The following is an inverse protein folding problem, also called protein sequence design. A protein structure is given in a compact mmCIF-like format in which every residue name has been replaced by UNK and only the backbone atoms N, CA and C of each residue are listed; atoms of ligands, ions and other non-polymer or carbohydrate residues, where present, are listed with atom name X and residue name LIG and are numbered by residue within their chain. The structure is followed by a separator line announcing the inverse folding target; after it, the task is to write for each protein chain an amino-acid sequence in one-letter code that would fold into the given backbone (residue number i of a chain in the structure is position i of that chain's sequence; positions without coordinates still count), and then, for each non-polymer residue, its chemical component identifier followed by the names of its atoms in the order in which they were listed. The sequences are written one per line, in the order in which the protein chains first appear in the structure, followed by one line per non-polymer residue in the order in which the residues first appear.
data_IF_434684656949
#
_entry.id   IF_434684656949
#
_cell.length_a   1.000
_cell.length_b   1.000
_cell.length_c   1.000
_cell.angle_alpha   90.00
_cell.angle_beta   90.00
_cell.angle_gamma   90.00
#
_symmetry.space_group_name_H-M   'P 1'
#
loop_
_entity.id
_entity.type
_entity.pdbx_description
1 polymer ?
#
# COMPACT_ATOMS: atom_id res chain seq x y z
N UNK A 1 8.75 5.19 -27.88
CA UNK A 1 7.40 4.37 -27.05
C UNK A 1 7.67 3.73 -26.52
N UNK A 2 8.30 2.66 -26.61
CA UNK A 2 8.30 1.54 -25.85
C UNK A 2 8.98 1.69 -24.06
N UNK A 3 9.71 2.69 -23.72
CA UNK A 3 10.27 2.43 -22.16
C UNK A 3 9.04 3.64 -21.31
N UNK A 4 8.17 4.65 -22.03
CA UNK A 4 7.57 5.33 -21.30
C UNK A 4 6.10 5.48 -21.92
N UNK A 5 5.55 4.89 -22.29
CA UNK A 5 4.09 4.80 -22.94
C UNK A 5 3.56 3.39 -22.80
N UNK A 6 3.87 2.47 -22.96
CA UNK A 6 3.50 1.13 -22.88
C UNK A 6 4.00 0.20 -21.43
N UNK A 7 3.19 -1.10 -21.47
CA UNK A 7 3.13 -1.67 -20.30
C UNK A 7 3.94 -3.11 -20.34
N UNK A 8 5.27 -3.71 -20.73
CA UNK A 8 5.93 -4.86 -21.29
C UNK A 8 6.06 -5.95 -20.25
N UNK A 9 5.36 -5.95 -19.13
CA UNK A 9 5.61 -6.67 -18.03
C UNK A 9 4.21 -7.27 -17.11
N UNK A 10 3.23 -6.82 -18.49
CA UNK A 10 1.96 -7.51 -18.58
C UNK A 10 2.05 -8.62 -18.44
N UNK A 11 0.96 -9.96 -17.99
CA UNK A 11 0.38 -10.69 -18.70
C UNK A 11 -0.52 -10.18 -19.63
N UNK A 12 -0.55 -11.34 -20.96
CA UNK A 12 -1.52 -11.21 -21.88
C UNK A 12 -3.14 -11.47 -21.44
N UNK A 13 -4.43 -10.70 -21.75
CA UNK A 13 -5.29 -11.18 -21.64
C UNK A 13 -5.72 -12.07 -22.68
N UNK A 14 -6.47 -12.47 -22.87
CA UNK A 14 -7.54 -13.41 -23.66
C UNK A 14 -7.49 -13.09 -25.31
N UNK A 15 -7.84 -11.44 -25.06
CA UNK A 15 -7.46 -10.79 -26.46
C UNK A 15 -6.27 -11.20 -26.91
N UNK A 16 -6.00 -10.18 -25.71
CA UNK A 16 -3.77 -10.75 -26.65
C UNK A 16 -3.58 -11.67 -27.24
N UNK A 17 -3.88 -12.79 -26.86
CA UNK A 17 -3.38 -14.20 -27.06
C UNK A 17 -3.90 -14.62 -28.13
N UNK A 18 -5.23 -14.32 -28.29
CA UNK A 18 -5.68 -14.84 -29.65
C UNK A 18 -5.32 -14.41 -30.46
N UNK A 19 -5.12 -12.86 -30.77
CA UNK A 19 -4.11 -11.66 -31.95
C UNK A 19 -2.98 -12.33 -31.81
N UNK A 20 -1.94 -12.59 -30.50
CA UNK A 20 -0.78 -13.40 -31.38
C UNK A 20 -1.23 -15.13 -32.26
N UNK A 21 -1.85 -15.49 -31.24
CA UNK A 21 -2.29 -16.80 -32.13
C UNK A 21 -2.67 -16.80 -33.56
N UNK A 22 -3.26 -16.04 -33.68
CA UNK A 22 -4.16 -15.65 -34.79
C UNK A 22 -2.93 -14.69 -36.13
N UNK A 23 -1.72 -14.09 -35.55
CA UNK A 23 -0.73 -13.36 -36.06
C UNK A 23 0.50 -14.75 -36.72
N UNK A 24 0.46 -15.48 -35.87
CA UNK A 24 1.65 -16.99 -35.89
C UNK A 24 1.14 -17.66 -37.01
N UNK A 25 2.21 -17.80 -38.06
CA UNK A 25 2.56 -18.23 -39.04
C UNK A 25 2.67 -19.78 -39.06
N UNK A 26 2.71 -20.18 -37.73
CA UNK A 26 3.47 -21.15 -37.58
C UNK A 26 2.45 -22.13 -37.56
N UNK A 27 1.97 -23.14 -37.68
CA UNK A 27 0.84 -24.17 -37.30
C UNK A 27 0.93 -24.53 -35.79
N UNK A 28 2.40 -25.40 -35.86
CA UNK A 28 2.71 -25.75 -34.26
C UNK A 28 2.66 -25.02 -33.54
N UNK A 29 3.46 -23.61 -33.29
CA UNK A 29 3.71 -22.04 -32.95
C UNK A 29 2.45 -21.77 -32.50
N UNK A 30 0.81 -21.43 -33.69
CA UNK A 30 -0.19 -21.08 -33.12
C UNK A 30 -0.81 -21.95 -32.47
N UNK A 31 -1.13 -23.36 -32.51
CA UNK A 31 -1.55 -24.50 -31.78
C UNK A 31 -0.97 -24.04 -30.03
N UNK A 32 0.23 -24.11 -29.83
CA UNK A 32 0.45 -23.94 -28.38
C UNK A 32 0.27 -22.68 -28.11
N UNK A 33 -0.25 -21.55 -28.64
CA UNK A 33 -1.01 -20.31 -27.99
C UNK A 33 -2.24 -20.47 -27.80
N UNK A 34 -3.03 -21.32 -28.69
CA UNK A 34 -4.08 -21.14 -28.73
C UNK A 34 -4.42 -22.32 -27.31
N UNK A 35 -3.67 -23.01 -27.16
CA UNK A 35 -3.71 -24.13 -25.64
C UNK A 35 -2.95 -23.64 -24.35
N UNK A 36 -2.64 -22.15 -24.50
CA UNK A 36 -2.07 -21.99 -22.91
C UNK A 36 -3.27 -21.64 -22.10
N UNK A 37 -2.98 -21.97 -20.64
CA UNK A 37 -3.97 -21.88 -19.55
C UNK A 37 -3.90 -20.44 -19.89
N UNK A 38 -5.15 -19.86 -18.99
CA UNK A 38 -5.44 -18.01 -18.99
C UNK A 38 -4.77 -17.70 -17.81
N UNK A 39 -4.05 -18.56 -16.65
CA UNK A 39 -3.45 -18.39 -15.52
C UNK A 39 -2.26 -18.57 -16.20
N UNK A 40 -1.57 -18.65 -17.52
CA UNK A 40 -0.31 -18.83 -17.83
C UNK A 40 0.78 -17.50 -17.38
N UNK A 41 2.03 -18.11 -16.73
CA UNK A 41 2.69 -16.84 -15.53
C UNK A 41 3.44 -16.08 -16.45
N UNK A 42 3.77 -16.08 -17.71
CA UNK A 42 4.32 -15.44 -18.71
C UNK A 42 3.67 -14.08 -19.39
N UNK A 43 4.92 -12.79 -19.44
CA UNK A 43 4.53 -11.46 -19.79
C UNK A 43 4.73 -11.64 -21.51
N UNK A 44 3.57 -10.71 -22.35
CA UNK A 44 3.42 -10.94 -23.66
C UNK A 44 4.47 -10.93 -24.36
N UNK A 45 5.67 -9.92 -24.06
CA UNK A 45 6.73 -9.95 -24.38
C UNK A 45 7.91 -11.03 -24.14
N UNK A 46 7.88 -12.52 -23.29
CA UNK A 46 7.96 -13.51 -23.02
C UNK A 46 7.58 -14.60 -24.07
N UNK A 47 6.50 -14.76 -24.52
CA UNK A 47 5.29 -15.27 -25.06
C UNK A 47 5.76 -14.55 -26.55
N UNK A 48 6.28 -13.22 -26.72
CA UNK A 48 6.70 -13.08 -28.08
C UNK A 48 8.06 -13.48 -28.30
N UNK A 49 8.54 -13.80 -27.79
CA UNK A 49 10.34 -14.66 -27.97
C UNK A 49 9.92 -15.85 -27.98
N UNK A 50 9.59 -16.83 -27.12
CA UNK A 50 8.84 -18.07 -27.10
C UNK A 50 8.45 -18.84 -28.43
N UNK A 51 7.83 -17.95 -28.95
CA UNK A 51 7.26 -17.90 -30.31
C UNK A 51 7.92 -17.36 -31.36
N UNK A 52 8.99 -17.91 -32.17
CA UNK A 52 9.87 -17.22 -33.13
C UNK A 52 9.71 -16.72 -34.29
N UNK A 53 8.04 -17.70 -35.09
CA UNK A 53 7.69 -17.07 -35.93
C UNK A 53 6.94 -16.07 -35.86
N UNK A 54 6.71 -15.30 -34.84
CA UNK A 54 5.63 -13.84 -34.54
C UNK A 54 6.78 -12.91 -35.49
N UNK A 55 8.31 -13.30 -35.56
CA UNK A 55 9.41 -11.63 -35.25
C UNK A 55 9.33 -11.44 -36.96
N UNK A 56 8.38 -11.70 -38.00
CA UNK A 56 7.82 -11.21 -39.32
C UNK A 56 6.52 -10.87 -39.06
N UNK A 57 5.47 -11.55 -38.18
CA UNK A 57 4.74 -11.37 -38.39
C UNK A 57 3.45 -10.11 -37.16
N UNK A 58 4.07 -9.42 -36.34
CA UNK A 58 4.21 -8.58 -35.54
C UNK A 58 4.57 -6.86 -36.08
N UNK A 59 3.69 -6.81 -37.00
CA UNK A 59 4.02 -5.73 -37.49
C UNK A 59 3.24 -4.21 -36.24
N UNK A 60 3.64 -2.81 -36.84
CA UNK A 60 3.23 -1.76 -36.19
C UNK A 60 2.03 -1.85 -35.78
N UNK A 61 0.81 -2.22 -36.65
CA UNK A 61 -0.46 -1.84 -36.25
C UNK A 61 -1.19 -3.20 -35.35
N UNK A 62 -0.36 -4.33 -35.70
CA UNK A 62 -0.65 -5.73 -34.40
C UNK A 62 -0.13 -4.97 -33.10
N UNK A 63 1.19 -4.50 -32.97
CA UNK A 63 1.48 -3.97 -32.11
C UNK A 63 1.51 -3.28 -31.08
N UNK A 64 0.34 -2.24 -31.92
CA UNK A 64 -0.65 -1.02 -30.96
C UNK A 64 -1.57 -1.65 -30.93
N UNK A 65 -2.36 -3.09 -31.19
CA UNK A 65 -3.49 -3.69 -30.94
C UNK A 65 -3.28 -4.96 -29.35
N UNK A 66 -1.93 -4.81 -29.17
CA UNK A 66 -1.24 -5.71 -28.06
C UNK A 66 -0.67 -4.84 -27.53
N UNK A 67 -0.14 -3.93 -27.40
CA UNK A 67 0.62 -3.32 -26.22
C UNK A 67 -0.42 -2.03 -25.62
N UNK A 68 -0.44 -2.63 -24.40
CA UNK A 68 -1.27 -1.96 -23.09
C UNK A 68 -1.07 -0.03 -22.72
N UNK A 69 -1.45 0.51 -23.06
CA UNK A 69 -0.58 2.30 -22.19
C UNK A 69 -0.56 2.16 -20.99
N UNK A 70 0.91 2.34 -20.25
CA UNK A 70 1.70 2.80 -19.34
C UNK A 70 0.69 3.55 -18.72
N UNK A 71 0.40 2.62 -16.99
CA UNK A 71 -0.01 2.89 -16.53
C UNK A 71 0.20 4.61 -15.26
N UNK A 72 -0.17 5.20 -14.56
CA UNK A 72 0.64 6.09 -13.82
C UNK A 72 0.23 5.19 -12.23
N UNK A 73 1.37 5.05 -11.54
CA UNK A 73 2.03 4.19 -10.04
C UNK A 73 1.39 5.23 -9.13
N UNK A 74 0.60 4.94 -8.35
CA UNK A 74 -0.11 5.84 -7.03
C UNK A 74 1.02 5.33 -5.65
N UNK A 75 1.43 6.16 -5.22
CA UNK A 75 2.34 6.74 -3.82
C UNK A 75 1.57 7.82 -3.00
N UNK A 76 1.94 7.44 -1.52
CA UNK A 76 1.38 8.04 -0.50
C UNK A 76 2.45 9.28 -0.74
N UNK A 77 1.99 10.60 -0.40
CA UNK A 77 3.19 11.32 -0.25
C UNK A 77 3.17 11.36 1.86
N UNK A 78 4.55 11.13 1.91
CA UNK A 78 5.21 10.98 3.17
C UNK A 78 6.10 12.10 3.98
N UNK A 79 5.24 13.22 3.45
CA UNK A 79 5.90 14.66 4.34
C UNK A 79 4.64 15.32 4.39
N UNK A 80 5.03 16.39 5.13
CA UNK A 80 3.88 17.79 5.07
C UNK A 80 4.21 18.80 4.61
N UNK A 81 3.30 19.26 3.60
CA UNK A 81 3.27 20.94 3.61
C UNK A 81 3.55 21.85 4.34
N UNK A 82 3.51 21.77 5.54
CA UNK A 82 3.69 22.84 6.53
C UNK A 82 5.03 22.77 6.96
N UNK A 83 6.20 21.59 6.77
CA UNK A 83 7.10 21.80 6.63
C UNK A 83 8.47 22.51 5.57
N UNK A 84 7.81 22.24 4.24
CA UNK A 84 8.08 22.59 2.74
C UNK A 84 7.13 22.30 1.77
N UNK A 85 6.12 23.07 1.27
CA UNK A 85 4.75 23.31 0.87
C UNK A 85 5.21 22.48 -0.86
N UNK A 86 6.83 23.04 -1.34
CA UNK A 86 7.60 22.84 -2.60
C UNK A 86 7.89 21.46 -2.39
N UNK A 87 7.76 20.26 -1.19
CA UNK A 87 9.00 19.58 -1.40
C UNK A 87 7.78 18.31 -0.46
N UNK A 88 7.95 16.82 -1.77
CA UNK A 88 7.43 15.70 -1.39
C UNK A 88 8.07 14.86 -1.20
N UNK A 89 7.86 14.11 0.31
CA UNK A 89 8.64 13.14 0.16
C UNK A 89 8.28 11.68 -0.28
N UNK A 90 8.23 10.61 -0.28
CA UNK A 90 7.99 9.13 -1.08
C UNK A 90 8.38 8.16 -0.18
N UNK A 91 7.58 6.86 0.31
CA UNK A 91 8.28 5.30 0.99
C UNK A 91 7.76 4.36 -0.27
N UNK A 92 9.09 3.95 -1.03
CA UNK A 92 8.62 3.00 -1.85
C UNK A 92 9.20 1.96 -1.93
N UNK A 93 8.15 0.73 -1.13
CA UNK A 93 8.43 -0.67 -1.37
C UNK A 93 8.98 -1.07 -2.63
N UNK A 94 10.31 -1.41 -3.22
CA UNK A 94 11.32 -1.78 -4.07
C UNK A 94 10.44 -3.39 -4.32
N UNK A 95 9.80 -3.39 -5.36
CA UNK A 95 9.14 -4.95 -6.01
C UNK A 95 10.31 -5.49 -6.90
N UNK A 96 11.05 -6.56 -6.41
CA UNK A 96 12.03 -7.15 -6.99
C UNK A 96 12.00 -8.59 -6.43
N UNK A 97 11.84 -9.89 -6.95
CA UNK A 97 11.60 -10.87 -6.67
C UNK A 97 11.36 -11.78 -7.73
N UNK A 98 11.68 -13.42 -7.44
CA UNK A 98 11.65 -14.08 -8.78
C UNK A 98 10.48 -13.80 -9.96
N UNK A 99 10.31 -13.74 -11.03
CA UNK A 99 9.62 -13.69 -11.77
C UNK A 99 8.63 -14.98 -11.59
N UNK A 100 7.55 -14.87 -12.09
CA UNK A 100 6.46 -15.88 -11.79
C UNK A 100 6.45 -16.67 -12.97
N UNK A 101 7.40 -16.39 -13.89
CA UNK A 101 7.39 -16.74 -15.32
C UNK A 101 8.36 -17.92 -15.07
N UNK A 102 9.16 -17.77 -14.01
CA UNK A 102 10.44 -18.72 -13.68
C UNK A 102 11.68 -17.92 -14.14
N UNK A 103 11.58 -16.72 -15.26
CA UNK A 103 12.62 -16.35 -16.24
C UNK A 103 12.99 -15.08 -15.06
N UNK A 104 14.33 -15.42 -14.64
CA UNK A 104 15.26 -14.43 -13.90
C UNK A 104 14.73 -13.38 -12.68
N UNK A 105 14.62 -12.25 -12.71
CA UNK A 105 13.80 -11.42 -11.80
C UNK A 105 12.62 -10.87 -12.18
N UNK A 106 11.76 -10.38 -11.68
CA UNK A 106 10.57 -9.51 -11.79
C UNK A 106 10.67 -7.96 -10.93
N UNK A 107 11.34 -7.16 -11.60
CA UNK A 107 11.50 -5.77 -10.96
C UNK A 107 10.23 -4.94 -11.34
N UNK A 108 9.20 -4.34 -10.34
CA UNK A 108 7.95 -3.79 -10.38
C UNK A 108 8.56 -2.45 -11.23
N UNK A 109 7.28 -1.78 -12.14
CA UNK A 109 7.81 -0.98 -13.40
C UNK A 109 8.23 0.33 -12.45
N UNK A 110 6.90 0.31 -11.67
CA UNK A 110 7.15 1.62 -10.70
C UNK A 110 8.32 2.18 -9.84
N UNK A 111 8.05 1.28 -8.85
CA UNK A 111 9.33 0.90 -7.92
C UNK A 111 10.59 0.74 -8.04
N UNK A 112 10.56 -0.08 -9.33
CA UNK A 112 12.14 -0.01 -10.07
C UNK A 112 12.54 1.20 -10.63
N UNK A 113 11.68 1.83 -11.57
CA UNK A 113 11.98 2.86 -11.84
C UNK A 113 12.06 4.05 -10.84
N UNK A 114 11.34 4.07 -10.08
CA UNK A 114 11.89 5.56 -8.88
C UNK A 114 13.47 4.93 -7.67
N UNK A 115 13.65 3.97 -7.78
CA UNK A 115 14.54 3.42 -6.85
C UNK A 115 15.97 3.56 -8.09
N UNK A 116 15.64 3.69 -9.42
CA UNK A 116 16.91 3.65 -10.21
C UNK A 116 17.53 5.22 -10.15
N UNK A 117 16.70 6.56 -9.76
CA UNK A 117 16.90 8.00 -9.96
C UNK A 117 17.95 8.28 -9.20
N UNK A 118 18.65 9.06 -9.76
CA UNK A 118 19.35 10.50 -8.93
C UNK A 118 19.21 11.48 -8.80
N UNK A 119 20.04 12.61 -7.75
CA UNK A 119 19.61 13.87 -7.37
C UNK A 119 19.65 14.51 -8.85
N UNK A 120 18.43 15.36 -8.95
CA UNK A 120 18.83 16.22 -10.42
C UNK A 120 18.33 15.54 -11.44
N UNK A 121 17.59 13.80 -11.25
CA UNK A 121 16.80 13.42 -12.47
C UNK A 121 15.35 13.98 -12.16
N UNK A 122 14.46 14.13 -13.39
CA UNK A 122 13.16 14.75 -13.28
C UNK A 122 12.03 13.63 -13.82
N UNK A 123 11.11 13.69 -12.55
CA UNK A 123 10.17 12.94 -12.97
C UNK A 123 8.74 13.42 -13.25
N UNK A 124 7.91 12.93 -14.02
CA UNK A 124 6.57 13.03 -14.28
C UNK A 124 5.51 12.80 -13.48
N UNK A 125 5.37 13.53 -12.52
CA UNK A 125 3.99 13.27 -11.52
C UNK A 125 2.78 14.44 -11.30
N UNK A 126 1.65 14.10 -10.85
CA UNK A 126 1.13 15.08 -10.60
C UNK A 126 0.17 14.77 -9.23
N UNK A 127 0.32 15.62 -7.97
CA UNK A 127 -0.63 15.54 -7.18
C UNK A 127 -1.82 15.34 -7.44
N UNK A 128 -2.61 14.04 -6.82
CA UNK A 128 -3.59 13.82 -6.71
C UNK A 128 -4.63 13.94 -5.14
N UNK A 129 -5.44 14.68 -4.88
CA UNK A 129 -5.85 14.66 -3.47
C UNK A 129 -6.28 13.21 -3.47
N UNK A 130 -6.13 13.10 -1.93
CA UNK A 130 -6.35 11.90 -1.08
C UNK A 130 -8.03 12.10 -0.65
N UNK A 131 -9.04 10.66 -0.66
CA UNK A 131 -10.10 10.64 -0.07
C UNK A 131 -10.50 11.79 1.06
N UNK A 132 -11.04 12.88 0.86
CA UNK A 132 -11.37 13.43 1.94
C UNK A 132 -11.56 13.27 3.80
N UNK A 133 -12.06 11.36 3.46
CA UNK A 133 -12.63 11.34 4.44
C UNK A 133 -11.03 10.45 5.37
N UNK A 134 -10.14 10.34 4.66
CA UNK A 134 -8.60 9.77 4.40
C UNK A 134 -7.62 10.77 5.30
N UNK A 135 -8.35 12.37 5.13
CA UNK A 135 -7.18 13.57 5.87
C UNK A 135 -7.55 13.00 7.33
N UNK A 136 -6.18 13.67 7.48
CA UNK A 136 -6.55 12.88 8.90
C UNK A 136 -6.64 14.13 9.96
N UNK A 137 -7.96 14.13 10.70
CA UNK A 137 -8.65 15.40 11.47
C UNK A 137 -7.79 15.02 12.56
N UNK A 138 -7.09 16.75 12.54
CA UNK A 138 -6.29 17.60 14.15
C UNK A 138 -7.13 17.51 14.85
N UNK A 139 -8.63 18.00 14.96
CA UNK A 139 -9.10 18.35 16.13
C UNK A 139 -9.66 17.30 17.10
N UNK A 140 -9.95 16.05 16.57
CA UNK A 140 -10.53 14.90 17.58
C UNK A 140 -9.24 13.73 17.94
N UNK A 141 -9.30 13.05 18.57
CA UNK A 141 -8.16 12.05 19.25
C UNK A 141 -8.21 10.71 17.78
N UNK A 142 -6.81 10.67 17.70
CA UNK A 142 -6.82 9.64 16.44
C UNK A 142 -6.08 8.21 16.83
N UNK A 143 -6.28 7.22 15.97
CA UNK A 143 -5.45 5.70 16.05
C UNK A 143 -5.35 5.88 14.65
N UNK A 144 -3.54 5.91 14.30
CA UNK A 144 -3.15 5.56 12.86
C UNK A 144 -2.77 4.07 13.04
N UNK A 145 -2.87 3.65 12.48
CA UNK A 145 -2.26 2.10 11.95
C UNK A 145 -1.53 1.31 10.53
N UNK A 146 -0.48 1.11 10.89
CA UNK A 146 0.16 1.40 10.09
C UNK A 146 1.14 0.01 9.54
N UNK A 147 1.45 -0.58 8.60
CA UNK A 147 2.66 -1.69 8.35
C UNK A 147 3.57 -1.13 7.24
N UNK A 148 4.86 -1.74 7.72
CA UNK A 148 5.68 -1.28 6.54
C UNK A 148 5.81 0.13 5.82
N UNK A 149 5.39 0.09 4.48
CA UNK A 149 5.48 1.62 4.05
C UNK A 149 4.13 2.17 4.02
N UNK A 150 3.16 1.57 4.97
CA UNK A 150 1.38 2.36 5.00
C UNK A 150 2.06 3.37 6.15
N UNK A 151 3.19 3.17 6.52
CA UNK A 151 3.65 4.71 7.79
C UNK A 151 3.26 5.67 6.67
N UNK A 152 3.36 5.86 5.54
CA UNK A 152 3.71 7.07 4.24
C UNK A 152 2.78 8.00 4.78
N UNK A 153 1.61 7.70 4.48
CA UNK A 153 0.83 9.06 5.41
C UNK A 153 1.18 9.39 6.61
N UNK A 154 1.06 8.52 7.23
CA UNK A 154 0.98 9.25 8.56
C UNK A 154 2.62 9.83 8.82
N UNK A 155 3.29 9.30 8.69
CA UNK A 155 4.61 10.52 8.73
C UNK A 155 4.38 11.62 8.56
N UNK A 156 3.86 11.76 7.15
CA UNK A 156 2.99 13.84 7.27
C UNK A 156 2.28 14.45 8.20
N UNK A 157 1.16 12.92 8.42
CA UNK A 157 1.00 13.40 9.62
C UNK A 157 1.42 13.43 10.90
N UNK A 158 2.53 12.90 11.17
CA UNK A 158 3.21 13.07 12.11
C UNK A 158 3.89 14.28 11.99
N UNK A 159 4.21 14.55 11.24
CA UNK A 159 5.21 16.19 10.84
C UNK A 159 4.37 17.16 10.96
N UNK A 160 2.85 17.38 10.34
CA UNK A 160 2.12 17.91 10.62
C UNK A 160 1.93 18.37 11.94
N UNK A 161 1.63 17.25 12.90
CA UNK A 161 1.46 17.68 14.02
C UNK A 161 2.87 18.47 15.30
N UNK A 162 3.95 17.93 14.85
CA UNK A 162 4.99 18.33 15.20
C UNK A 162 4.68 20.18 14.46
N UNK A 163 4.82 20.33 13.76
CA UNK A 163 4.70 21.88 13.40
C UNK A 163 3.83 22.17 14.19
N UNK A 164 2.84 22.38 14.53
CA UNK A 164 1.47 22.62 14.97
C UNK A 164 1.79 22.81 16.59
N UNK A 165 2.74 21.89 17.10
CA UNK A 165 2.97 22.01 18.86
C UNK A 165 4.03 22.96 18.76
N UNK A 166 5.37 23.07 17.55
CA UNK A 166 6.37 24.37 17.47
C UNK A 166 5.45 25.19 17.37
N UNK A 167 4.57 25.50 16.69
CA UNK A 167 3.27 26.61 16.93
C UNK A 167 2.70 26.99 18.71
N UNK A 168 3.02 26.23 19.19
CA UNK A 168 1.98 26.34 20.43
C UNK A 168 0.39 26.05 20.54
N UNK A 169 0.04 25.29 19.59
CA UNK A 169 -0.82 24.36 19.86
C UNK A 169 -1.26 23.43 20.82
N UNK A 170 -2.02 22.75 21.02
CA UNK A 170 -2.50 21.84 21.38
C UNK A 170 -3.21 21.02 20.81
N UNK A 171 -2.63 19.42 20.89
CA UNK A 171 -2.86 18.42 20.05
C UNK A 171 -4.16 17.76 21.01
N UNK A 172 -5.53 17.06 20.11
CA UNK A 172 -5.02 15.86 21.30
C UNK A 172 -4.96 14.74 21.04
N UNK A 173 -5.28 13.57 21.52
CA UNK A 173 -4.21 12.27 21.64
C UNK A 173 -4.57 11.59 20.41
N UNK A 174 -2.83 11.31 20.23
CA UNK A 174 -2.53 10.49 18.87
C UNK A 174 -2.06 8.94 19.10
N UNK A 175 -2.66 7.91 18.61
CA UNK A 175 -1.50 6.53 18.71
C UNK A 175 -1.31 6.42 17.11
N UNK A 176 -0.03 5.95 17.18
CA UNK A 176 0.08 5.16 15.96
C UNK A 176 1.48 3.80 16.13
N UNK A 177 -0.42 2.85 16.19
CA UNK A 177 0.53 1.50 15.55
C UNK A 177 1.14 1.48 14.78
N UNK A 178 2.60 0.68 14.33
CA UNK A 178 3.39 0.31 13.78
C UNK A 178 3.82 -0.79 13.63
N UNK A 179 3.47 -1.52 12.54
CA UNK A 179 4.21 -2.79 11.91
C UNK A 179 5.17 -2.98 11.16
N UNK A 180 6.64 -3.87 11.42
CA UNK A 180 7.43 -3.75 10.53
C UNK A 180 8.38 -5.55 11.56
N UNK A 181 8.97 -5.65 10.88
CA UNK A 181 9.88 -6.79 10.90
C UNK A 181 10.63 -6.75 12.30
N UNK A 182 11.87 -5.71 12.37
CA UNK A 182 12.75 -5.67 13.71
C UNK A 182 13.01 -4.23 13.92
N UNK A 183 13.35 -3.88 15.27
CA UNK A 183 13.76 -2.76 15.79
C UNK A 183 14.81 -2.06 14.71
N UNK A 184 15.95 -2.92 14.35
CA UNK A 184 17.53 -2.56 13.72
C UNK A 184 17.26 -2.69 11.83
N UNK A 185 16.28 -3.48 11.84
CA UNK A 185 15.44 -3.65 10.39
C UNK A 185 15.19 -2.89 8.92
N UNK A 186 14.15 -2.97 9.34
CA UNK A 186 13.32 -1.46 8.84
C UNK A 186 12.18 -1.17 9.60
N UNK A 187 12.35 -0.56 11.12
CA UNK A 187 11.71 0.55 11.30
C UNK A 187 11.65 1.40 10.84
N UNK A 188 10.99 1.93 9.60
CA UNK A 188 11.26 3.38 9.22
C UNK A 188 11.08 4.47 9.74
N UNK A 189 11.77 5.60 9.64
CA UNK A 189 12.21 6.63 10.28
C UNK A 189 12.08 6.53 11.70
N UNK A 190 12.07 5.43 12.27
CA UNK A 190 12.42 5.20 13.69
C UNK A 190 12.98 6.75 14.65
N UNK A 191 14.10 7.41 14.27
CA UNK A 191 14.73 8.29 14.87
C UNK A 191 13.62 9.42 14.75
N UNK A 192 13.18 10.09 14.01
CA UNK A 192 12.20 11.14 13.61
C UNK A 192 10.99 10.62 14.48
N UNK A 193 10.49 9.62 14.40
CA UNK A 193 9.15 9.19 15.01
C UNK A 193 8.98 9.25 16.87
N UNK A 194 10.51 9.02 17.66
CA UNK A 194 11.02 8.82 18.33
C UNK A 194 10.83 10.32 18.86
N UNK A 195 11.21 11.11 17.79
CA UNK A 195 11.61 12.56 18.08
C UNK A 195 10.01 13.37 18.43
N UNK A 196 8.99 12.84 17.68
CA UNK A 196 8.32 13.53 17.68
C UNK A 196 6.88 12.78 18.89
N UNK A 197 7.64 11.69 19.30
CA UNK A 197 6.76 11.03 20.35
C UNK A 197 7.85 12.19 21.73
N UNK A 198 8.58 12.13 21.53
CA UNK A 198 9.22 12.59 22.43
C UNK A 198 9.13 14.41 22.58
N UNK A 199 8.31 14.95 21.67
CA UNK A 199 7.98 16.06 21.74
C UNK A 199 6.38 16.16 21.90
N UNK A 200 5.78 14.73 22.17
CA UNK A 200 4.19 14.63 22.56
C UNK A 200 3.13 15.03 20.82
N UNK A 201 3.75 15.05 19.82
CA UNK A 201 3.35 14.64 18.90
C UNK A 201 2.25 13.06 18.66
N UNK A 202 2.71 12.70 19.08
CA UNK A 202 2.48 10.77 18.79
C UNK A 202 2.60 10.38 20.37
N UNK A 203 1.68 9.03 20.52
CA UNK A 203 2.63 8.04 21.12
C UNK A 203 2.75 6.61 20.32
N UNK A 204 4.07 6.49 20.25
CA UNK A 204 4.15 5.16 19.40
C UNK A 204 4.15 3.87 20.19
N UNK A 205 3.77 3.01 18.67
CA UNK A 205 3.44 1.30 19.37
C UNK A 205 3.66 0.54 18.56
N UNK A 206 5.14 0.33 18.61
CA UNK A 206 5.69 -0.41 17.49
C UNK A 206 5.30 -1.91 17.38
N UNK A 207 5.06 -3.11 16.19
CA UNK A 207 5.12 -4.21 16.83
C UNK A 207 5.89 -4.69 15.63
N UNK A 208 6.65 -5.65 16.44
CA UNK A 208 7.92 -6.52 16.01
C UNK A 208 7.60 -7.72 15.32
N UNK A 209 7.92 -7.95 14.39
CA UNK A 209 7.02 -9.28 14.22
C UNK A 209 8.11 -10.62 14.07
N UNK A 210 9.09 -9.90 13.66
CA UNK A 210 10.56 -11.41 13.74
C UNK A 210 11.27 -10.89 15.38
N UNK A 211 10.80 -9.71 16.10
CA UNK A 211 11.11 -9.62 17.37
C UNK A 211 10.10 -8.81 18.73
N UNK A 212 8.73 -10.29 18.82
CA UNK A 212 8.01 -9.52 19.31
C UNK A 212 8.08 -9.22 20.79
N UNK A 213 7.38 -7.93 21.40
CA UNK A 213 7.12 -7.61 22.43
C UNK A 213 6.34 -8.34 23.32
N UNK A 214 6.09 -8.71 24.83
CA UNK A 214 5.16 -9.06 25.35
C UNK A 214 4.32 -10.18 24.17
N UNK A 215 4.52 -10.95 23.40
CA UNK A 215 3.87 -11.41 22.59
C UNK A 215 2.83 -10.68 21.56
N UNK A 216 3.10 -9.63 21.46
CA UNK A 216 2.50 -8.82 20.38
C UNK A 216 3.38 -8.72 18.97
N UNK A 217 3.17 -9.50 18.01
CA UNK A 217 3.74 -10.08 16.76
C UNK A 217 3.46 -8.78 15.77
N UNK A 218 2.33 -8.72 15.77
CA UNK A 218 1.55 -7.61 14.94
C UNK A 218 1.05 -6.53 15.51
N UNK A 219 0.73 -4.91 14.44
CA UNK A 219 -0.20 -4.20 15.23
C UNK A 219 -1.60 -4.61 15.89
N UNK A 220 -2.50 -5.49 14.81
CA UNK A 220 -3.73 -6.29 15.60
C UNK A 220 -3.45 -6.21 17.38
N UNK A 221 -2.45 -7.36 17.52
CA UNK A 221 -2.27 -8.04 18.93
C UNK A 221 -1.86 -7.12 19.39
N UNK A 222 -1.03 -5.73 19.31
CA UNK A 222 -0.69 -4.98 20.68
C UNK A 222 -1.97 -4.04 20.99
N UNK A 223 -2.88 -3.62 19.20
CA UNK A 223 -4.61 -3.16 19.54
C UNK A 223 -5.24 -3.99 20.26
N UNK A 224 -4.89 -5.02 20.53
CA UNK A 224 -5.82 -6.23 21.72
C UNK A 224 -5.46 -5.87 23.13
N UNK A 225 -4.21 -6.10 22.89
CA UNK A 225 -3.43 -5.89 24.47
C UNK A 225 -4.03 -4.15 25.09
N UNK A 226 -3.70 -3.55 24.24
CA UNK A 226 -3.87 -2.10 24.79
C UNK A 226 -5.78 -1.41 24.50
N UNK A 227 -6.32 -2.72 24.75
CA UNK A 227 -7.79 -2.48 24.28
C UNK A 227 -8.32 -1.53 25.35
N UNK A 228 -8.18 -0.81 26.27
CA UNK A 228 -9.01 -0.07 27.39
C UNK A 228 -8.59 1.28 26.74
N UNK A 229 -7.20 1.43 26.71
CA UNK A 229 -7.17 2.83 26.13
C UNK A 229 -7.62 2.83 24.33
N UNK A 230 -7.66 2.32 23.13
CA UNK A 230 -8.23 1.77 22.37
C UNK A 230 -10.13 2.36 22.55
N UNK A 231 -10.42 1.74 23.33
CA UNK A 231 -12.11 1.51 23.94
C UNK A 231 -12.25 3.07 24.15
N UNK A 232 -11.62 3.25 25.43
CA UNK A 232 -11.69 4.84 25.80
C UNK A 232 -11.36 6.36 24.69
N UNK A 233 -10.44 6.08 23.50
CA UNK A 233 -10.60 6.67 22.77
C UNK A 233 -11.69 6.69 21.80
N UNK A 234 -12.08 5.77 21.24
CA UNK A 234 -13.67 5.32 20.49
C UNK A 234 -14.88 6.15 21.35
N UNK A 235 -15.04 5.76 22.44
CA UNK A 235 -15.82 6.20 23.55
C UNK A 235 -15.57 8.60 23.45
N UNK A 236 -14.41 8.33 23.43
CA UNK A 236 -14.22 10.35 23.34
C UNK A 236 -14.51 10.41 21.95
N UNK A 237 -15.04 9.93 20.67
CA UNK A 237 -15.60 10.05 19.06
C UNK A 237 -14.01 9.79 18.63
N UNK A 238 -12.89 9.66 18.83
CA UNK A 238 -11.23 9.05 17.90
C UNK A 238 -12.07 8.18 16.86
N UNK A 239 -11.17 8.30 15.62
CA UNK A 239 -11.39 8.24 14.60
C UNK A 239 -9.83 7.07 14.38
N UNK A 240 -9.99 6.15 13.59
CA UNK A 240 -9.33 5.32 13.29
C UNK A 240 -8.78 5.49 11.78
N UNK A 241 -7.82 5.36 11.23
CA UNK A 241 -7.28 5.26 10.38
C UNK A 241 -6.36 4.31 9.65
N UNK A 242 -6.27 3.19 8.94
CA UNK A 242 -5.61 2.06 8.69
C UNK A 242 -4.78 1.93 7.45
N UNK A 243 -3.61 1.94 6.89
CA UNK A 243 -2.59 2.36 5.64
C UNK A 243 -1.62 1.06 6.14
N UNK A 244 -1.44 0.68 4.40
CA UNK A 244 -0.73 -1.02 4.20
C UNK A 244 -1.09 -2.00 3.63
N UNK A 245 -0.91 -3.35 3.96
CA UNK A 245 -1.47 -4.61 3.19
C UNK A 245 -3.10 -4.97 3.22
N UNK A 246 -3.60 -4.69 2.21
CA UNK A 246 -4.72 -4.48 2.42
C UNK A 246 -5.52 -6.15 2.00
N UNK A 247 -4.46 -7.05 2.28
CA UNK A 247 -4.90 -8.77 1.84
C UNK A 247 -4.50 -9.46 3.44
N UNK A 248 -3.74 -8.80 3.98
CA UNK A 248 -3.51 -9.52 5.75
C UNK A 248 -3.70 -8.29 6.92
N UNK A 249 -2.88 -7.14 6.87
CA UNK A 249 -3.15 -6.67 7.81
C UNK A 249 -4.39 -5.93 7.71
N UNK A 250 -4.96 -5.18 7.04
CA UNK A 250 -6.01 -4.81 7.30
C UNK A 250 -7.44 -5.45 7.31
N UNK A 251 -7.37 -6.27 7.41
CA UNK A 251 -8.13 -7.53 7.47
C UNK A 251 -8.08 -8.10 9.19
N UNK A 252 -6.98 -8.33 9.68
CA UNK A 252 -6.37 -8.60 10.70
C UNK A 252 -6.81 -7.74 11.60
N UNK A 253 -6.98 -5.97 11.40
CA UNK A 253 -7.21 -4.98 12.02
C UNK A 253 -8.47 -5.10 12.37
N UNK A 254 -9.25 -5.00 11.21
CA UNK A 254 -11.40 -4.99 11.29
C UNK A 254 -11.27 -6.30 12.07
N UNK A 255 -11.03 -7.56 12.45
CA UNK A 255 -11.30 -8.32 13.32
C UNK A 255 -10.92 -7.94 14.93
N UNK A 256 -9.58 -7.34 14.67
CA UNK A 256 -9.11 -7.05 16.07
C UNK A 256 -10.28 -5.41 16.94
N UNK A 257 -10.83 -4.97 16.29
CA UNK A 257 -11.80 -3.89 16.45
C UNK A 257 -13.22 -4.33 16.59
N UNK A 258 -13.52 -5.87 15.99
CA UNK A 258 -15.08 -6.48 16.58
C UNK A 258 -14.39 -6.62 17.69
N UNK A 259 -13.28 -7.72 17.61
CA UNK A 259 -13.13 -7.86 18.93
C UNK A 259 -13.13 -7.33 20.32
N UNK A 260 -12.23 -6.29 20.08
CA UNK A 260 -12.68 -4.83 21.16
C UNK A 260 -13.98 -4.59 21.67
N UNK A 261 -15.03 -4.42 20.38
CA UNK A 261 -16.43 -4.20 20.21
C UNK A 261 -16.93 -5.27 21.53
N UNK A 262 -16.83 -6.30 20.76
CA UNK A 262 -17.37 -8.06 22.14
C UNK A 262 -17.12 -7.65 23.21
N UNK A 263 -15.61 -7.07 23.55
CA UNK A 263 -15.50 -7.15 24.82
C UNK A 263 -15.68 -6.39 25.72
N UNK A 264 -16.37 -5.30 25.42
CA UNK A 264 -16.60 -3.75 25.57
C UNK A 264 -18.19 -3.60 25.88
N UNK A 265 -18.81 -4.68 24.97
CA UNK A 265 -20.61 -4.62 25.03
C UNK A 265 -20.77 -6.05 25.66
N UNK A 266 -21.38 -5.94 26.24
CA UNK A 266 -22.06 -7.36 27.09
C UNK A 266 -22.99 -7.68 26.19
N UNK A 267 -23.23 -8.88 26.04
CA UNK A 267 -23.72 -9.80 24.79
C UNK A 267 -24.08 -9.14 23.74
N UNK A 268 -23.37 -8.49 22.87
CA UNK A 268 -23.00 -8.43 21.65
C UNK A 268 -22.41 -9.68 21.06
N UNK A 269 -22.78 -10.28 20.23
CA UNK A 269 -22.50 -10.73 19.29
C UNK A 269 -21.49 -10.46 17.87
N UNK A 270 -21.30 -11.74 17.17
CA UNK A 270 -20.32 -11.38 15.78
C UNK A 270 -20.72 -10.27 15.18
N UNK A 271 -22.30 -10.92 14.53
CA UNK A 271 -23.15 -9.06 13.85
C UNK A 271 -23.70 -8.20 14.50
N UNK A 272 -23.38 -7.70 15.66
CA UNK A 272 -23.49 -6.61 16.26
C UNK A 272 -21.92 -5.91 16.10
N UNK A 273 -20.94 -6.66 16.17
CA UNK A 273 -19.84 -6.36 16.09
C UNK A 273 -19.37 -5.36 14.65
N UNK A 274 -20.03 -6.64 13.58
CA UNK A 274 -20.00 -6.29 12.23
C UNK A 274 -20.45 -4.92 12.03
N UNK A 275 -22.24 -4.73 12.56
CA UNK A 275 -22.82 -3.69 12.24
C UNK A 275 -22.49 -2.17 12.90
N UNK A 276 -21.31 -2.62 13.71
CA UNK A 276 -20.47 -1.46 14.44
C UNK A 276 -19.55 -0.93 13.75
N UNK A 277 -18.85 -1.69 13.24
CA UNK A 277 -17.53 -1.53 12.25
C UNK A 277 -18.20 -0.75 11.26
N UNK A 278 -19.23 -1.32 10.65
CA UNK A 278 -19.78 -0.91 9.21
C UNK A 278 -20.28 0.25 9.79
N UNK A 279 -20.64 1.21 10.83
CA UNK A 279 -21.77 2.63 11.29
C UNK A 279 -20.15 3.63 11.52
N UNK A 280 -18.61 2.82 12.17
CA UNK A 280 -18.16 3.41 12.05
C UNK A 280 -17.32 4.20 10.57
N UNK A 281 -17.43 3.30 9.83
CA UNK A 281 -16.74 3.51 8.23
C UNK A 281 -18.19 4.50 7.88
N UNK A 282 -19.05 3.81 7.93
CA UNK A 282 -20.28 5.03 7.37
C UNK A 282 -20.42 6.34 7.82
N UNK A 283 -20.11 6.53 9.14
CA UNK A 283 -19.93 8.03 9.93
C UNK A 283 -18.23 8.50 9.58
N UNK A 284 -17.51 8.35 8.78
CA UNK A 284 -16.11 8.42 8.56
C UNK A 284 -15.44 8.32 9.67
N UNK A 285 -15.31 7.70 10.92
CA UNK A 285 -14.67 7.52 11.92
C UNK A 285 -13.96 6.19 11.78
N UNK A 286 -13.88 5.35 11.20
CA UNK A 286 -12.14 4.01 10.62
C UNK A 286 -12.31 4.34 8.61
N UNK A 287 -11.24 4.38 8.63
CA UNK A 287 -11.07 4.62 7.19
C UNK A 287 -9.78 3.85 6.76
N UNK A 288 -10.25 3.35 5.99
CA UNK A 288 -9.04 2.44 5.42
C UNK A 288 -8.19 3.08 3.69
N UNK A 289 -6.98 3.45 3.56
CA UNK A 289 -6.52 3.41 2.32
C UNK A 289 -5.38 2.04 2.75
N UNK A 290 -5.62 0.86 1.55
CA UNK A 290 -5.12 -0.34 1.75
C UNK A 290 -4.59 -0.74 0.29
N UNK A 291 -3.41 -1.63 0.05
CA UNK A 291 -2.94 -2.18 -1.14
C UNK A 291 -2.75 -3.12 -1.62
N UNK A 292 -2.98 -3.72 -2.58
CA UNK A 292 -3.17 -4.97 -2.79
C UNK A 292 -1.12 -5.02 -3.11
N UNK A 293 -0.48 -5.72 -2.30
CA UNK A 293 0.56 -6.18 -2.92
C UNK A 293 0.24 -7.21 -4.03
N UNK A 294 1.11 -6.71 -4.92
CA UNK A 294 1.02 -7.44 -6.79
C UNK A 294 1.99 -8.56 -6.84
#
# INVERSE_FOLDING_TARGET
MLTHHVELQERPTARQLALLAQANPCPPERAALEALPGDDPRTLVELAEDHPALRGALDWPLLLDLLTPLRPRHYSLSSSPAADPRHADLMVSVLDAPARSGRGRYRGTGSGHLAGLRPGDTVYARVQPCREAFRVDGSVPVVLVAAGTGLAPFRGTVADRVAALRAGGRLPRALLYFGCDAPDADFLHAEELRAAEAAGAVRLRPAFSEAPEDGARFVQHRIAAEADEVWALLSAGARVYVCGDGARMAPGVREAFRTLYRERTPGADEAAAGRWLDSLVAQGRYVEDVYAAG
#
